data_IF_563913545701
#
_entry.id   IF_563913545701
#
_cell.length_a   1.000
_cell.length_b   1.000
_cell.length_c   1.000
_cell.angle_alpha   90.00
_cell.angle_beta   90.00
_cell.angle_gamma   90.00
#
_symmetry.space_group_name_H-M   'P 1'
#
loop_
_entity.id
_entity.type
_entity.pdbx_description
1 polymer ?
#
# COMPACT_ATOMS: atom_id res chain seq x y z
N UNK A 1 26.96 -6.94 9.72
CA UNK A 1 26.22 -6.53 10.82
C UNK A 1 24.52 -7.07 10.25
N UNK A 2 24.18 -6.12 9.26
CA UNK A 2 22.97 -6.20 8.32
C UNK A 2 22.52 -7.85 7.73
N UNK A 3 23.86 -8.33 7.62
CA UNK A 3 23.52 -9.10 6.82
C UNK A 3 23.38 -10.31 7.79
N UNK A 4 23.49 -10.08 8.74
CA UNK A 4 22.91 -11.27 10.06
C UNK A 4 21.37 -11.05 10.46
N UNK A 5 20.78 -10.15 9.89
CA UNK A 5 19.12 -9.99 10.41
C UNK A 5 18.29 -10.91 9.63
N UNK A 6 17.43 -11.43 10.61
CA UNK A 6 16.47 -12.31 9.85
C UNK A 6 15.42 -11.37 9.88
N UNK A 7 15.20 -10.63 8.42
CA UNK A 7 13.73 -10.15 8.26
C UNK A 7 12.64 -10.98 8.63
N UNK A 8 12.45 -12.06 8.30
CA UNK A 8 11.50 -12.88 8.62
C UNK A 8 10.88 -13.17 10.09
N UNK A 9 11.84 -12.78 11.06
CA UNK A 9 11.87 -12.69 12.35
C UNK A 9 11.33 -11.27 12.97
N UNK A 10 11.42 -10.18 12.24
CA UNK A 10 10.96 -8.83 12.63
C UNK A 10 9.34 -8.81 12.75
N UNK A 11 8.83 -8.18 13.50
CA UNK A 11 7.65 -7.35 13.58
C UNK A 11 7.53 -6.55 12.17
N UNK A 12 6.55 -5.94 12.11
CA UNK A 12 6.31 -4.55 11.27
C UNK A 12 7.18 -3.29 11.78
N UNK A 13 6.75 -3.09 12.71
CA UNK A 13 7.55 -1.71 13.68
C UNK A 13 9.13 -2.08 13.79
N UNK A 14 9.75 -3.09 13.80
CA UNK A 14 11.19 -3.10 13.76
C UNK A 14 11.53 -2.91 12.17
N UNK A 15 10.78 -3.27 11.51
CA UNK A 15 11.03 -3.32 10.30
C UNK A 15 11.04 -1.93 9.68
N UNK A 16 10.08 -1.14 9.87
CA UNK A 16 10.15 -0.09 9.68
C UNK A 16 11.21 1.35 10.58
N UNK A 17 11.75 0.97 11.29
CA UNK A 17 12.53 1.47 11.85
C UNK A 17 13.73 1.21 11.46
N UNK A 18 13.92 0.24 10.91
CA UNK A 18 15.24 -0.08 10.03
C UNK A 18 15.39 0.17 8.75
N UNK A 19 14.03 0.32 7.57
CA UNK A 19 13.64 0.47 6.73
C UNK A 19 13.71 2.72 6.88
N UNK A 20 13.71 3.36 7.93
CA UNK A 20 14.21 4.52 8.14
C UNK A 20 15.43 4.92 8.52
N UNK A 21 16.51 3.94 8.53
CA UNK A 21 17.69 4.04 8.76
C UNK A 21 18.37 3.87 7.33
N UNK A 22 17.58 2.85 6.71
CA UNK A 22 18.39 2.49 5.43
C UNK A 22 16.73 1.91 4.37
N UNK A 23 16.60 2.94 3.65
CA UNK A 23 15.35 2.38 2.68
C UNK A 23 15.57 1.44 2.04
N UNK A 24 16.24 0.42 1.61
CA UNK A 24 16.54 -0.82 0.62
C UNK A 24 15.34 -1.97 1.71
N UNK A 25 15.64 -1.60 2.94
CA UNK A 25 14.48 -2.25 3.83
C UNK A 25 13.18 -2.18 3.41
N UNK A 26 12.34 -1.43 2.65
CA UNK A 26 11.20 -1.01 2.33
C UNK A 26 10.72 -2.28 1.56
N UNK A 27 11.36 -2.97 1.00
CA UNK A 27 10.97 -3.87 0.47
C UNK A 27 10.81 -5.04 0.60
N UNK A 28 11.06 -5.32 2.23
CA UNK A 28 10.47 -6.03 2.78
C UNK A 28 9.13 -6.12 3.50
N UNK A 29 8.80 -4.69 3.54
CA UNK A 29 7.54 -4.51 3.89
C UNK A 29 6.32 -4.70 2.60
N UNK A 30 7.32 -4.43 1.55
CA UNK A 30 6.10 -4.34 0.59
C UNK A 30 5.61 -5.50 -0.03
N UNK A 31 6.58 -6.92 0.30
CA UNK A 31 6.99 -8.04 0.13
C UNK A 31 5.70 -8.17 1.16
N UNK A 32 5.52 -8.19 2.36
CA UNK A 32 4.52 -8.74 3.31
C UNK A 32 3.00 -8.17 2.82
N UNK A 33 3.42 -7.08 2.01
CA UNK A 33 1.28 -6.55 2.40
C UNK A 33 0.93 -6.63 0.48
N UNK A 34 2.05 -6.89 -0.11
CA UNK A 34 1.24 -6.36 -1.75
C UNK A 34 0.19 -7.16 -1.81
N UNK A 35 0.55 -8.73 -1.82
CA UNK A 35 -0.54 -9.27 -1.97
C UNK A 35 -2.07 -9.41 -1.57
N UNK A 36 -2.25 -9.22 0.01
CA UNK A 36 -3.11 -8.67 0.69
C UNK A 36 -3.49 -7.40 0.41
N UNK A 37 -2.97 -6.23 0.18
CA UNK A 37 -3.37 -5.31 -0.15
C UNK A 37 -3.80 -4.87 -1.61
N UNK A 38 -3.42 -5.69 -2.14
CA UNK A 38 -3.74 -5.94 -3.76
C UNK A 38 -5.24 -6.18 -3.84
N UNK A 39 -5.63 -7.63 -3.11
CA UNK A 39 -7.01 -8.46 -3.34
C UNK A 39 -8.02 -7.05 -2.16
N UNK A 40 -7.22 -6.75 -1.27
CA UNK A 40 -8.50 -5.52 -0.26
C UNK A 40 -8.65 -4.62 -1.06
N UNK A 41 -7.77 -3.47 -2.30
CA UNK A 41 -8.57 -3.27 -3.07
C UNK A 41 -9.02 -3.42 -4.64
N UNK A 42 -9.23 -4.44 -4.58
CA UNK A 42 -9.49 -4.94 -5.42
C UNK A 42 -11.44 -5.39 -5.30
N UNK A 43 -11.46 -6.04 -3.75
CA UNK A 43 -12.61 -6.09 -3.34
C UNK A 43 -13.68 -5.06 -3.19
N UNK A 44 -12.51 -4.07 -2.20
CA UNK A 44 -13.66 -2.91 -2.20
C UNK A 44 -14.06 -1.52 -3.02
N UNK A 45 -13.03 -1.71 -4.42
CA UNK A 45 -13.27 -0.98 -5.30
C UNK A 45 -13.62 -1.12 -6.42
N UNK A 46 -13.76 -3.01 -6.74
CA UNK A 46 -14.26 -3.27 -7.79
C UNK A 46 -13.11 -3.29 -8.98
N UNK A 47 -12.50 -2.60 -8.89
CA UNK A 47 -11.46 -2.13 -10.56
C UNK A 47 -11.08 -3.29 -10.90
N UNK A 48 -10.37 -3.12 -12.36
CA UNK A 48 -9.65 -4.44 -13.06
C UNK A 48 -8.08 -4.64 -12.63
N UNK A 49 -7.56 -5.84 -12.56
CA UNK A 49 -6.26 -5.71 -12.00
C UNK A 49 -5.39 -4.54 -12.42
N UNK A 50 -5.50 -3.91 -13.55
CA UNK A 50 -4.13 -3.24 -13.53
C UNK A 50 -4.67 -1.88 -12.86
N UNK A 51 -5.97 -1.53 -12.79
CA UNK A 51 -6.35 -0.49 -12.07
C UNK A 51 -5.97 -0.53 -10.71
N UNK A 52 -5.95 -1.86 -10.20
CA UNK A 52 -5.56 -2.02 -8.91
C UNK A 52 -4.05 -2.39 -8.41
N UNK A 53 -3.36 -2.73 -9.48
CA UNK A 53 -1.87 -2.52 -9.38
C UNK A 53 -1.78 -0.92 -9.10
N UNK A 54 -2.05 -0.09 -9.80
CA UNK A 54 -1.79 1.26 -10.31
C UNK A 54 -1.87 1.86 -9.18
N UNK A 55 -3.12 1.43 -7.81
CA UNK A 55 -3.67 1.91 -6.68
C UNK A 55 -2.11 1.00 -5.82
N UNK A 56 -2.44 0.39 -5.44
CA UNK A 56 -1.43 -0.40 -5.11
C UNK A 56 0.10 0.37 -5.02
N UNK A 57 0.43 0.85 -6.37
CA UNK A 57 1.57 1.28 -6.21
C UNK A 57 1.28 2.60 -5.55
N UNK A 58 0.46 3.30 -5.74
CA UNK A 58 0.46 4.58 -5.32
C UNK A 58 0.23 4.57 -3.83
N UNK A 59 -0.67 3.54 -3.19
CA UNK A 59 -0.04 3.13 -1.48
C UNK A 59 1.16 2.85 -1.17
N UNK A 60 1.77 2.44 -1.97
CA UNK A 60 3.06 1.99 -1.35
C UNK A 60 4.12 2.97 -1.54
N UNK A 61 3.83 4.29 -2.72
CA UNK A 61 4.41 5.62 -2.64
C UNK A 61 4.20 6.20 -1.23
N UNK A 62 2.88 6.20 -1.18
CA UNK A 62 2.12 7.39 0.25
C UNK A 62 3.05 6.79 1.25
N UNK A 63 3.01 5.64 1.76
CA UNK A 63 2.97 5.09 2.58
C UNK A 63 4.95 5.30 2.91
N UNK A 64 5.66 4.91 1.88
CA UNK A 64 6.77 5.85 1.94
C UNK A 64 7.56 7.06 2.36
N UNK A 65 6.48 7.92 1.81
CA UNK A 65 6.88 8.97 1.84
C UNK A 65 6.33 9.66 3.32
N UNK A 66 5.40 8.97 4.00
CA UNK A 66 5.06 9.82 5.09
C UNK A 66 5.38 8.17 6.18
N UNK A 67 6.46 7.26 6.06
CA UNK A 67 7.07 6.61 7.04
C UNK A 67 7.07 7.02 8.34
N UNK A 68 7.96 8.27 8.29
CA UNK A 68 7.90 8.90 9.01
C UNK A 68 7.02 9.32 10.37
N UNK A 69 6.27 9.68 9.59
CA UNK A 69 4.74 10.51 10.32
C UNK A 69 4.06 8.73 10.99
N UNK A 70 4.50 7.46 10.88
CA UNK A 70 3.97 6.17 11.53
C UNK A 70 4.45 6.57 12.98
N UNK A 71 4.29 6.11 13.66
CA UNK A 71 4.13 6.41 15.10
C UNK A 71 4.33 4.57 15.74
N UNK A 72 5.44 4.14 16.56
CA UNK A 72 5.30 2.94 16.84
C UNK A 72 4.42 2.61 17.81
N UNK A 73 3.75 3.34 18.47
CA UNK A 73 2.11 3.20 19.45
C UNK A 73 1.39 2.54 18.22
N UNK A 74 1.52 2.76 17.31
CA UNK A 74 0.30 1.89 16.85
C UNK A 74 0.15 1.03 15.93
N UNK A 75 -0.68 0.21 15.59
CA UNK A 75 0.00 -0.84 14.75
C UNK A 75 0.23 -0.59 12.69
N UNK A 76 1.28 -0.83 12.41
CA UNK A 76 1.85 -0.89 11.35
C UNK A 76 0.66 -1.30 9.91
N UNK A 77 0.24 -2.45 10.43
CA UNK A 77 -1.00 -2.84 9.51
C UNK A 77 -2.30 -1.73 9.13
N UNK A 78 -2.77 -1.58 10.68
CA UNK A 78 -3.75 -0.80 10.35
C UNK A 78 -3.84 0.39 9.58
N UNK A 79 -2.29 1.25 10.01
CA UNK A 79 -1.98 2.00 9.21
C UNK A 79 -2.08 2.10 7.98
N UNK A 80 -1.17 1.36 7.10
CA UNK A 80 -0.84 0.70 6.09
C UNK A 80 -2.34 0.82 5.46
N UNK A 81 -3.21 -0.08 5.87
CA UNK A 81 -4.67 -0.21 5.05
C UNK A 81 -5.48 1.07 5.22
N UNK A 82 -5.54 1.62 5.95
CA UNK A 82 -5.96 2.90 6.57
C UNK A 82 -5.60 3.66 4.74
N UNK A 83 -4.25 3.50 4.66
CA UNK A 83 -3.96 4.35 3.41
C UNK A 83 -4.62 3.27 1.85
N UNK A 84 -4.56 2.54 1.77
CA UNK A 84 -5.29 1.39 0.94
C UNK A 84 -6.85 1.88 0.66
N UNK A 85 -6.99 1.56 2.37
CA UNK A 85 -9.01 2.39 1.88
C UNK A 85 -8.92 3.37 1.11
N UNK A 86 -8.21 4.49 1.87
CA UNK A 86 -8.36 5.70 1.04
C UNK A 86 -8.40 5.89 -0.54
N UNK A 87 -7.15 4.98 -0.33
CA UNK A 87 -7.19 5.10 -2.01
C UNK A 87 -7.63 4.96 -2.94
N UNK A 88 -8.16 3.17 -2.54
CA UNK A 88 -9.66 2.40 -2.87
C UNK A 88 -10.96 2.88 -3.13
N UNK A 89 -10.95 3.81 -2.07
CA UNK A 89 -12.28 4.69 -2.14
C UNK A 89 -12.56 5.64 -3.38
N UNK A 90 -11.44 6.67 -3.05
CA UNK A 90 -10.29 7.44 -3.95
C UNK A 90 -11.03 6.63 -5.41
N UNK A 91 -10.50 5.96 -6.24
CA UNK A 91 -10.78 5.66 -7.38
C UNK A 91 -12.06 4.87 -7.80
N UNK A 92 -12.30 4.24 -6.53
CA UNK A 92 -13.98 3.91 -6.86
C UNK A 92 -15.14 5.24 -6.67
N UNK A 93 -14.88 5.66 -6.24
CA UNK A 93 -15.42 7.33 -6.72
C UNK A 93 -15.64 8.33 -7.81
N UNK A 94 -14.04 8.08 -8.09
CA UNK A 94 -13.69 9.04 -9.91
C UNK A 94 -14.30 7.69 -10.93
N UNK A 95 -14.15 6.77 -10.50
CA UNK A 95 -15.08 5.67 -11.48
C UNK A 95 -16.67 5.73 -11.95
N UNK A 96 -17.11 5.57 -10.20
CA UNK A 96 -18.29 5.88 -10.50
C UNK A 96 -19.02 7.15 -10.69
N UNK A 97 -18.36 8.14 -11.08
CA UNK A 97 -18.69 9.72 -11.34
C UNK A 97 -18.65 9.66 -12.62
N UNK A 98 -17.62 8.57 -13.03
CA UNK A 98 -17.77 9.01 -14.68
C UNK A 98 -19.27 9.45 -15.60
N UNK A 99 -18.82 10.02 -16.61
CA UNK A 99 -20.37 9.90 -17.09
C UNK A 99 -20.36 8.76 -18.05
N UNK A 100 -21.85 8.18 -18.28
CA UNK A 100 -21.50 6.77 -19.53
C UNK A 100 -21.49 7.02 -20.75
N UNK A 101 -20.43 6.07 -21.18
CA UNK A 101 -19.85 6.07 -22.34
C UNK A 101 -18.12 6.59 -22.22
N UNK A 102 -18.12 7.44 -21.03
CA UNK A 102 -16.69 7.85 -21.00
C UNK A 102 -15.46 6.84 -21.24
N UNK A 103 -16.01 5.77 -20.23
CA UNK A 103 -15.23 4.68 -19.57
C UNK A 103 -14.96 3.92 -20.66
N UNK A 104 -15.91 3.88 -21.78
CA UNK A 104 -15.78 2.53 -22.85
C UNK A 104 -15.03 3.67 -23.95
N UNK A 105 -15.20 4.71 -23.79
CA UNK A 105 -14.02 5.21 -24.98
C UNK A 105 -12.69 5.51 -24.45
N UNK A 106 -12.03 5.26 -23.36
CA UNK A 106 -10.96 5.08 -23.05
C UNK A 106 -10.54 3.93 -23.47
N UNK A 107 -10.83 3.25 -23.78
CA UNK A 107 -9.81 1.89 -24.24
C UNK A 107 -9.96 1.91 -25.68
#
# INVERSE_FOLDING_TARGET
MLDNIHVDQLNDQELVLLTLENQSYFSYLIDRYKVKLFNYIRRISNVSNEEAEDVLQDVFLKTYLNLNSFTTSLKFSSWIYAIAHNQAISIFRKIKARPEGSSVTID
#
